data_IF_254976074666
#
_entry.id   IF_254976074666
#
_cell.length_a   1.000
_cell.length_b   1.000
_cell.length_c   1.000
_cell.angle_alpha   90.00
_cell.angle_beta   90.00
_cell.angle_gamma   90.00
#
_symmetry.space_group_name_H-M   'P 1'
#
loop_
_entity.id
_entity.type
_entity.pdbx_description
1 polymer ?
#
# COMPACT_ATOMS: atom_id res chain seq x y z
N UNK A 1 5.58 6.51 -3.78
CA UNK A 1 4.39 6.62 -3.25
C UNK A 1 4.53 5.94 -1.27
N UNK A 2 4.56 6.99 -0.46
CA UNK A 2 4.28 6.69 0.81
C UNK A 2 3.13 5.61 1.30
N UNK A 3 3.03 5.27 2.69
CA UNK A 3 2.42 5.07 3.32
C UNK A 3 1.53 4.81 3.86
N UNK A 4 1.20 6.96 3.77
CA UNK A 4 0.46 7.50 4.44
C UNK A 4 -1.01 7.81 3.25
N UNK A 5 -0.34 7.89 2.29
CA UNK A 5 -1.41 8.05 0.67
C UNK A 5 -1.68 6.37 0.66
N UNK A 6 -0.99 5.26 0.79
CA UNK A 6 -2.09 3.93 0.60
C UNK A 6 -2.83 3.99 1.74
N UNK A 7 -2.88 3.90 3.39
CA UNK A 7 -3.60 4.04 4.30
C UNK A 7 -5.02 4.41 3.58
N UNK A 8 -4.83 6.26 3.19
CA UNK A 8 -5.84 7.33 2.83
C UNK A 8 -6.79 6.54 1.80
N UNK A 9 -5.90 5.77 0.49
CA UNK A 9 -6.35 5.29 -0.40
C UNK A 9 -7.10 3.47 -0.22
N UNK A 10 -6.76 3.08 0.62
CA UNK A 10 -7.11 1.91 0.58
C UNK A 10 -7.75 1.59 2.30
N UNK A 11 -7.69 2.74 3.17
CA UNK A 11 -8.33 2.81 4.52
C UNK A 11 -7.89 1.82 5.75
N UNK A 12 -7.01 0.83 5.52
CA UNK A 12 -6.27 -0.04 5.95
C UNK A 12 -5.33 -0.76 5.77
N UNK A 13 -4.51 -1.02 6.70
CA UNK A 13 -3.48 -2.17 6.79
C UNK A 13 -3.78 -3.69 6.16
N UNK A 14 -5.16 -4.20 6.74
CA UNK A 14 -5.44 -5.23 6.09
C UNK A 14 -5.69 -5.43 4.70
N UNK A 15 -6.57 -4.34 4.02
CA UNK A 15 -6.77 -3.68 2.87
C UNK A 15 -6.02 -3.97 1.82
N UNK A 16 -5.04 -2.93 2.34
CA UNK A 16 -3.80 -2.88 1.31
C UNK A 16 -3.08 -4.37 1.83
N UNK A 17 -2.96 -5.23 2.51
CA UNK A 17 -2.64 -6.47 2.50
C UNK A 17 -3.16 -7.34 1.36
N UNK A 18 -4.46 -7.29 1.46
CA UNK A 18 -5.35 -8.16 0.56
C UNK A 18 -5.38 -7.81 -1.38
N UNK A 19 -5.09 -6.70 -1.35
CA UNK A 19 -4.92 -5.83 -2.48
C UNK A 19 -3.35 -6.27 -3.26
N UNK A 20 -2.23 -6.20 -2.16
CA UNK A 20 -0.90 -6.22 -2.73
C UNK A 20 -0.64 -8.01 -2.88
N UNK A 21 -1.39 -8.99 -2.14
CA UNK A 21 -1.37 -9.80 -2.14
C UNK A 21 -0.28 -10.27 -1.12
N UNK A 22 -0.42 -9.72 -0.21
CA UNK A 22 0.90 -10.05 0.99
C UNK A 22 0.18 -9.94 2.74
N UNK A 23 0.73 -10.31 3.47
CA UNK A 23 0.97 -10.58 4.93
C UNK A 23 0.51 -9.55 5.36
N UNK A 24 -0.52 -9.19 6.05
CA UNK A 24 -0.99 -7.71 6.66
C UNK A 24 0.64 -7.60 8.24
N UNK A 25 1.37 -8.32 8.35
CA UNK A 25 2.56 -7.92 9.13
C UNK A 25 3.59 -7.68 8.02
N UNK A 26 3.65 -7.95 6.80
CA UNK A 26 4.07 -7.05 5.79
C UNK A 26 3.96 -5.56 5.89
N UNK A 27 2.36 -5.39 5.51
CA UNK A 27 2.06 -4.01 5.56
C UNK A 27 2.20 -3.26 6.96
N UNK A 28 2.51 -4.05 8.16
CA UNK A 28 2.95 -3.39 9.69
C UNK A 28 4.44 -2.98 9.71
N UNK A 29 5.02 -3.82 8.78
CA UNK A 29 6.47 -3.63 8.54
C UNK A 29 6.81 -1.82 7.85
N UNK A 30 6.56 -1.95 6.80
CA UNK A 30 6.27 -0.92 5.65
C UNK A 30 5.68 0.39 7.03
N UNK A 31 4.34 0.72 6.83
CA UNK A 31 4.07 1.53 8.53
C UNK A 31 5.21 1.83 9.36
N UNK A 32 5.66 0.82 9.88
CA UNK A 32 6.56 1.19 11.01
C UNK A 32 7.69 1.48 10.51
N UNK A 33 8.48 1.36 8.99
CA UNK A 33 9.47 2.13 8.68
C UNK A 33 9.41 3.16 7.96
N UNK A 34 7.91 3.87 8.00
CA UNK A 34 7.25 4.69 7.02
C UNK A 34 8.14 4.85 5.56
N UNK A 35 7.77 3.57 5.11
CA UNK A 35 8.50 3.72 4.10
C UNK A 35 7.93 2.20 3.04
N UNK A 36 7.34 2.37 1.44
CA UNK A 36 7.06 1.46 0.93
C UNK A 36 8.11 0.70 -0.42
N UNK A 37 8.04 -0.31 -0.25
CA UNK A 37 9.56 -0.75 -1.46
C UNK A 37 8.38 -0.04 -2.29
N UNK A 38 9.71 -0.20 -3.25
CA UNK A 38 9.79 1.21 -4.45
C UNK A 38 9.03 -0.11 -5.41
N UNK A 39 9.37 -1.45 -5.75
CA UNK A 39 8.16 -2.04 -6.59
C UNK A 39 6.91 -2.06 -6.19
N UNK A 40 6.19 -2.00 -4.48
CA UNK A 40 4.86 -1.84 -4.48
C UNK A 40 4.52 -0.26 -4.87
N UNK A 41 5.05 0.78 -4.19
CA UNK A 41 5.09 2.17 -4.57
C UNK A 41 4.68 2.10 -6.16
N UNK A 42 4.91 1.32 -7.27
CA UNK A 42 4.77 1.27 -8.52
C UNK A 42 3.62 1.00 -8.37
N UNK A 43 3.84 -0.45 -8.06
CA UNK A 43 2.04 -1.20 -8.16
C UNK A 43 0.92 -0.46 -7.52
N UNK A 44 1.25 0.35 -6.66
CA UNK A 44 0.26 0.76 -6.11
C UNK A 44 -0.15 2.23 -7.08
N UNK A 45 0.63 3.05 -7.74
CA UNK A 45 0.55 3.79 -9.01
C UNK A 45 -0.67 3.60 -9.74
N UNK A 46 -0.20 2.55 -10.00
CA UNK A 46 -0.78 2.08 -11.21
C UNK A 46 -1.96 1.00 -10.96
N UNK A 47 -2.56 0.81 -9.66
CA UNK A 47 -3.86 0.58 -9.07
C UNK A 47 -4.50 1.95 -9.04
N UNK A 48 -4.30 2.88 -8.89
CA UNK A 48 -4.95 3.88 -8.09
C UNK A 48 -5.10 4.39 -9.48
N UNK A 49 -4.40 4.67 -10.55
CA UNK A 49 -4.78 5.29 -11.85
C UNK A 49 -5.86 3.81 -12.65
N UNK A 50 -6.17 2.57 -12.33
CA UNK A 50 -7.06 2.30 -13.17
C UNK A 50 -8.15 2.04 -11.78
N UNK A 51 -7.70 2.53 -10.69
CA UNK A 51 -9.32 3.17 -10.13
C UNK A 51 -10.13 3.97 -10.19
N UNK A 52 -9.71 5.22 -10.87
CA UNK A 52 -10.12 6.24 -10.82
C UNK A 52 -9.51 7.01 -9.60
N UNK A 53 -9.08 7.10 -8.83
CA UNK A 53 -8.86 7.51 -7.70
C UNK A 53 -7.34 8.58 -7.65
#
# INVERSE_FOLDING_TARGET
MDIKTLLKAFGSASEIARRFGVSRQAVAKWIKADTVPPLRAYQAREMLEKLGK
#
